data_IF_405458515453
#
_entry.id   IF_405458515453
#
_cell.length_a   1.000
_cell.length_b   1.000
_cell.length_c   1.000
_cell.angle_alpha   90.00
_cell.angle_beta   90.00
_cell.angle_gamma   90.00
#
_symmetry.space_group_name_H-M   'P 1'
#
loop_
_entity.id
_entity.type
_entity.pdbx_description
1 polymer ?
#
# COMPACT_ATOMS: atom_id res chain seq x y z
N UNK A 1 -13.34 -3.27 -4.59
CA UNK A 1 -12.01 -2.87 -3.76
C UNK A 1 -11.42 -4.18 -4.19
N UNK A 2 -10.20 -3.41 -4.54
CA UNK A 2 -8.80 -4.54 -5.04
C UNK A 2 -8.01 -5.36 -3.69
N UNK A 3 -8.04 -6.29 -4.38
CA UNK A 3 -7.16 -7.21 -3.48
C UNK A 3 -5.63 -6.66 -2.72
N UNK A 4 -5.20 -6.37 -3.75
CA UNK A 4 -4.02 -5.41 -3.79
C UNK A 4 -3.41 -4.96 -2.34
N UNK A 5 -4.76 -3.42 -2.93
CA UNK A 5 -4.78 -2.63 -1.55
C UNK A 5 -5.05 -3.05 -0.44
N UNK A 6 -5.85 -3.98 -0.32
CA UNK A 6 -6.21 -4.90 1.15
C UNK A 6 -5.25 -5.27 1.57
N UNK A 7 -4.34 -6.10 0.89
CA UNK A 7 -3.01 -6.64 1.72
C UNK A 7 -2.14 -5.57 1.64
N UNK A 8 -1.90 -4.45 1.26
CA UNK A 8 -1.44 -3.41 1.69
C UNK A 8 -1.41 -3.11 3.52
N UNK A 9 -2.64 -2.29 3.11
CA UNK A 9 -3.87 -1.86 4.41
C UNK A 9 -3.24 -3.08 5.16
N UNK A 10 -3.50 -4.25 5.25
CA UNK A 10 -3.10 -5.41 6.47
C UNK A 10 -1.74 -5.64 7.18
N UNK A 11 -0.41 -4.95 5.83
CA UNK A 11 0.82 -4.68 5.92
C UNK A 11 1.17 -4.30 6.77
N UNK A 12 0.55 -2.72 6.04
CA UNK A 12 0.76 -1.30 6.64
C UNK A 12 0.33 -1.20 8.40
N UNK A 13 -0.95 -1.64 8.87
CA UNK A 13 -1.39 -1.87 9.89
C UNK A 13 -0.73 -2.84 11.39
N UNK A 14 -0.05 -3.40 10.65
CA UNK A 14 0.90 -4.08 11.56
C UNK A 14 0.33 -5.26 12.30
N UNK A 15 0.88 -5.90 13.48
CA UNK A 15 0.20 -6.94 14.15
C UNK A 15 -0.35 -5.71 15.51
N UNK A 16 -1.73 -6.03 15.42
CA UNK A 16 -2.40 -5.46 16.33
C UNK A 16 -2.79 -6.56 17.28
N UNK A 17 -2.02 -6.88 18.93
CA UNK A 17 -3.04 -7.97 19.37
C UNK A 17 -4.12 -7.54 19.77
N UNK A 18 -4.84 -8.83 19.50
CA UNK A 18 -6.15 -8.94 20.16
C UNK A 18 -6.46 -8.41 21.87
N UNK A 19 -6.93 -7.39 22.18
CA UNK A 19 -7.11 -7.26 23.72
C UNK A 19 -7.94 -8.43 23.81
N UNK A 20 -7.77 -9.36 24.89
CA UNK A 20 -8.57 -9.91 25.49
C UNK A 20 -7.81 -11.18 26.56
N UNK A 21 -8.75 -12.20 27.11
CA UNK A 21 -8.35 -12.66 28.29
C UNK A 21 -7.94 -14.91 27.15
N UNK A 22 -8.38 -14.57 26.34
CA UNK A 22 -8.41 -15.80 25.25
C UNK A 22 -6.83 -15.87 24.42
N UNK A 23 -6.49 -17.49 24.89
CA UNK A 23 -5.54 -17.78 24.39
C UNK A 23 -5.71 -17.81 22.92
N UNK A 24 -4.85 -16.20 22.08
CA UNK A 24 -4.33 -15.99 20.83
C UNK A 24 -3.95 -17.27 19.72
N UNK A 25 -4.77 -17.78 19.04
CA UNK A 25 -3.75 -18.22 18.05
C UNK A 25 -2.65 -17.33 17.37
N UNK A 26 -1.44 -17.93 16.88
CA UNK A 26 -0.29 -17.35 16.59
C UNK A 26 -1.04 -16.90 15.48
N UNK A 27 -1.47 -15.54 14.73
CA UNK A 27 -1.63 -15.07 13.97
C UNK A 27 -0.43 -14.62 13.36
N UNK A 28 0.02 -15.13 11.77
CA UNK A 28 0.86 -15.16 10.78
C UNK A 28 1.50 -13.41 11.21
N UNK A 29 2.98 -13.18 11.50
CA UNK A 29 3.23 -11.81 11.23
C UNK A 29 3.62 -11.27 10.29
N UNK A 30 3.17 -9.92 9.86
CA UNK A 30 2.88 -9.39 8.51
C UNK A 30 4.33 -9.32 8.44
N UNK A 31 4.81 -10.06 6.60
CA UNK A 31 5.86 -9.98 6.22
C UNK A 31 5.86 -8.47 5.07
N UNK A 32 7.53 -7.99 4.84
CA UNK A 32 7.67 -7.16 3.54
C UNK A 32 6.68 -7.68 2.21
N UNK A 33 5.73 -7.12 1.67
CA UNK A 33 5.01 -7.58 0.44
C UNK A 33 5.86 -7.85 -0.97
N UNK A 34 6.43 -8.62 -1.55
CA UNK A 34 7.32 -8.57 -2.98
C UNK A 34 6.37 -8.30 -4.63
N UNK A 35 6.42 -7.39 -4.69
CA UNK A 35 6.12 -6.80 -6.01
C UNK A 35 6.80 -7.18 -7.05
N UNK A 36 6.16 -7.71 -8.23
CA UNK A 36 7.33 -8.11 -9.59
C UNK A 36 6.55 -7.14 -10.48
N UNK A 37 7.73 -6.30 -10.80
CA UNK A 37 7.24 -5.41 -12.54
C UNK A 37 7.89 -6.26 -13.63
N UNK A 38 6.98 -6.91 -14.78
CA UNK A 38 7.44 -7.54 -16.01
C UNK A 38 6.76 -6.85 -17.20
N UNK A 39 7.81 -6.68 -17.98
CA UNK A 39 6.94 -6.53 -19.39
C UNK A 39 5.93 -8.13 -19.44
N UNK A 40 4.83 -7.24 -20.87
CA UNK A 40 3.65 -8.18 -21.02
C UNK A 40 5.22 -9.38 -22.00
N UNK A 41 6.12 -9.00 -22.36
CA UNK A 41 7.04 -10.13 -23.13
C UNK A 41 7.50 -11.24 -22.43
N UNK A 42 7.95 -10.52 -21.63
CA UNK A 42 8.52 -11.15 -20.72
C UNK A 42 7.84 -12.43 -19.39
N UNK A 43 6.25 -12.71 -19.78
CA UNK A 43 5.56 -13.04 -18.80
C UNK A 43 5.22 -14.34 -20.22
N UNK A 44 5.96 -15.14 -20.19
CA UNK A 44 5.97 -16.60 -20.88
C UNK A 44 5.29 -17.32 -20.05
N UNK A 45 6.09 -18.12 -18.56
CA UNK A 45 4.91 -18.56 -18.02
C UNK A 45 4.89 -18.26 -16.65
N UNK A 46 4.53 -19.25 -15.71
CA UNK A 46 3.93 -19.01 -14.51
C UNK A 46 5.36 -19.12 -13.35
N UNK A 47 6.26 -20.16 -13.73
CA UNK A 47 7.35 -19.68 -13.28
C UNK A 47 8.34 -18.08 -13.21
N UNK A 48 8.03 -17.28 -14.69
CA UNK A 48 8.95 -15.94 -13.90
C UNK A 48 8.27 -14.65 -13.40
N UNK A 49 7.21 -15.44 -12.70
CA UNK A 49 6.58 -14.76 -11.27
C UNK A 49 6.53 -15.43 -10.12
N UNK A 50 7.46 -16.59 -10.25
CA UNK A 50 7.22 -17.39 -9.33
C UNK A 50 7.92 -16.58 -8.27
N UNK A 51 6.88 -16.28 -6.43
CA UNK A 51 7.65 -15.86 -5.46
C UNK A 51 7.02 -14.52 -5.37
N UNK A 52 6.58 -13.57 -6.28
CA UNK A 52 5.78 -12.28 -6.31
C UNK A 52 4.48 -12.53 -5.54
N UNK A 53 4.37 -11.39 -4.91
CA UNK A 53 2.98 -11.77 -3.70
C UNK A 53 1.80 -10.62 -4.65
N UNK A 54 2.18 -10.03 -6.07
CA UNK A 54 1.34 -8.86 -6.65
C UNK A 54 2.56 -8.60 -7.74
N UNK A 55 1.63 -9.01 -9.24
CA UNK A 55 2.36 -8.78 -10.75
C UNK A 55 2.35 -7.25 -11.22
N UNK A 56 2.94 -6.53 -11.30
CA UNK A 56 2.25 -5.62 -11.97
C UNK A 56 3.10 -5.38 -13.76
N UNK A 57 2.28 -5.16 -14.61
CA UNK A 57 2.26 -5.62 -16.24
C UNK A 57 2.86 -4.47 -16.82
N UNK A 58 3.70 -4.12 -17.34
CA UNK A 58 4.01 -2.55 -18.45
C UNK A 58 3.00 -3.07 -19.32
N UNK A 59 2.76 -2.85 -19.69
CA UNK A 59 1.42 -3.02 -21.20
C UNK A 59 1.74 -2.32 -22.30
N UNK A 60 3.03 -1.45 -22.59
CA UNK A 60 3.49 -0.54 -23.30
C UNK A 60 2.46 -0.37 -24.95
N UNK A 61 2.17 -0.97 -25.99
CA UNK A 61 1.18 -1.01 -26.80
C UNK A 61 0.70 -2.17 -26.95
N UNK A 62 0.54 -3.25 -26.27
CA UNK A 62 0.06 -4.81 -25.90
C UNK A 62 -1.67 -4.73 -26.71
N UNK A 63 -1.54 -5.49 -27.53
CA UNK A 63 -3.05 -5.85 -27.98
C UNK A 63 -4.07 -6.59 -26.56
N UNK A 64 -5.40 -6.11 -26.63
CA UNK A 64 -6.66 -6.52 -26.11
C UNK A 64 -6.50 -8.39 -25.99
N UNK A 65 -5.67 -8.98 -27.18
CA UNK A 65 -5.66 -10.22 -27.35
C UNK A 65 -4.76 -10.32 -26.32
N UNK A 66 -3.59 -10.17 -26.12
CA UNK A 66 -2.24 -10.61 -25.60
C UNK A 66 -2.48 -10.18 -24.06
N UNK A 67 -3.13 -9.12 -23.77
CA UNK A 67 -3.71 -8.80 -22.47
C UNK A 67 -4.94 -10.10 -21.26
N UNK A 68 -5.38 -10.80 -22.40
CA UNK A 68 -6.67 -11.41 -21.57
C UNK A 68 -5.40 -12.60 -21.88
N UNK A 69 -4.56 -13.58 -23.13
CA UNK A 69 -3.55 -14.18 -22.44
C UNK A 69 -3.13 -14.00 -20.94
N UNK A 70 -2.33 -12.67 -21.04
CA UNK A 70 -1.55 -12.68 -19.81
C UNK A 70 -2.63 -12.74 -18.45
N UNK A 71 -3.94 -12.55 -18.60
CA UNK A 71 -4.84 -12.77 -17.36
C UNK A 71 -4.83 -14.00 -17.21
N UNK A 72 -4.95 -14.88 -18.35
CA UNK A 72 -5.31 -16.06 -18.44
C UNK A 72 -4.32 -16.85 -17.71
N UNK A 73 -2.93 -16.47 -18.31
CA UNK A 73 -1.71 -17.39 -17.77
C UNK A 73 -1.75 -16.70 -16.05
N UNK A 74 -1.77 -15.50 -15.54
CA UNK A 74 -1.91 -15.22 -14.21
C UNK A 74 -2.92 -15.82 -13.23
N UNK A 75 -4.18 -16.09 -13.77
CA UNK A 75 -5.07 -16.91 -13.02
C UNK A 75 -5.82 -15.84 -11.80
N UNK A 76 -5.04 -16.62 -10.71
CA UNK A 76 -5.36 -16.67 -9.07
C UNK A 76 -4.49 -15.25 -8.64
N UNK A 77 -3.65 -15.10 -9.50
CA UNK A 77 -2.67 -14.48 -8.81
C UNK A 77 -2.82 -12.75 -8.94
N UNK A 78 -2.87 -12.32 -7.99
CA UNK A 78 -3.27 -10.24 -7.93
C UNK A 78 -2.25 -9.60 -9.01
N UNK A 79 -2.84 -8.89 -10.05
CA UNK A 79 -1.72 -8.30 -10.85
C UNK A 79 -2.65 -6.90 -11.39
N UNK A 80 -2.43 -6.07 -12.09
CA UNK A 80 -2.44 -4.92 -12.09
C UNK A 80 -1.69 -4.52 -13.40
N UNK A 81 -1.85 -3.31 -13.63
CA UNK A 81 -0.89 -2.47 -15.28
C UNK A 81 -0.24 -1.59 -14.72
N UNK A 82 0.64 -1.30 -15.52
CA UNK A 82 1.54 0.21 -15.57
C UNK A 82 0.93 0.95 -16.41
N UNK A 83 0.67 1.93 -16.31
CA UNK A 83 -0.15 2.73 -17.55
C UNK A 83 1.08 4.22 -18.28
N UNK A 84 1.92 4.29 -16.69
CA UNK A 84 2.38 5.86 -16.88
C UNK A 84 1.30 6.70 -16.99
N UNK A 85 1.36 7.59 -18.23
CA UNK A 85 1.10 8.65 -18.49
C UNK A 85 -0.39 8.10 -19.37
N UNK A 86 -0.64 7.10 -19.86
CA UNK A 86 -1.39 6.65 -20.45
C UNK A 86 -2.66 6.11 -20.20
N UNK A 87 -3.74 7.16 -19.24
CA UNK A 87 -4.69 6.99 -18.42
C UNK A 87 -5.93 6.48 -19.38
N UNK A 88 -6.44 6.70 -20.58
CA UNK A 88 -7.06 6.30 -21.22
C UNK A 88 -7.13 4.92 -21.89
N UNK A 89 -5.93 4.08 -21.51
CA UNK A 89 -6.23 2.49 -21.82
C UNK A 89 -6.70 1.78 -20.43
N UNK A 90 -7.26 2.76 -19.04
CA UNK A 90 -7.12 2.15 -17.98
C UNK A 90 -8.24 1.30 -17.98
N UNK A 91 -9.73 1.46 -18.52
CA UNK A 91 -10.66 1.06 -18.71
C UNK A 91 -10.62 -0.15 -19.44
N UNK A 92 -10.04 -0.36 -20.62
CA UNK A 92 -9.69 -1.60 -21.27
C UNK A 92 -8.75 -2.94 -20.18
N UNK A 93 -8.17 -2.07 -19.91
CA UNK A 93 -7.33 -3.02 -18.46
C UNK A 93 -7.93 -3.92 -17.81
N UNK A 94 -9.11 -2.58 -16.98
CA UNK A 94 -10.06 -3.14 -16.14
C UNK A 94 -10.93 -4.35 -16.58
N UNK A 95 -11.44 -3.53 -17.84
CA UNK A 95 -12.19 -5.15 -18.44
C UNK A 95 -11.40 -6.25 -18.90
N UNK A 96 -10.65 -6.40 -18.97
CA UNK A 96 -9.04 -7.62 -19.10
C UNK A 96 -9.50 -8.42 -17.44
N UNK A 97 -9.44 -7.79 -16.68
CA UNK A 97 -9.50 -8.14 -14.94
C UNK A 97 -8.18 -7.45 -13.81
N UNK A 98 -7.58 -6.70 -14.46
CA UNK A 98 -6.83 -6.07 -13.45
C UNK A 98 -7.28 -5.69 -12.31
N UNK A 99 -6.86 -5.79 -11.19
CA UNK A 99 -6.81 -5.76 -10.19
C UNK A 99 -7.04 -4.40 -9.66
N UNK A 100 -6.17 -3.62 -10.17
CA UNK A 100 -5.13 -2.02 -9.79
C UNK A 100 -4.81 -1.73 -11.28
N UNK A 101 -4.66 -0.63 -10.98
CA UNK A 101 -3.79 0.55 -12.32
C UNK A 101 -2.92 1.32 -11.50
N UNK A 102 -1.79 1.40 -12.06
CA UNK A 102 -0.47 2.35 -11.80
C UNK A 102 -0.56 3.24 -12.92
N UNK A 103 -0.41 4.74 -12.35
CA UNK A 103 -0.30 5.58 -13.13
C UNK A 103 0.62 7.04 -12.73
N UNK A 104 1.26 7.61 -13.74
CA UNK A 104 1.98 9.02 -13.31
C UNK A 104 1.19 10.07 -12.80
N UNK A 105 1.66 11.21 -11.94
CA UNK A 105 1.27 12.19 -11.57
C UNK A 105 0.66 12.93 -12.68
N UNK A 106 1.05 12.93 -14.00
CA UNK A 106 0.69 13.62 -15.20
C UNK A 106 -0.25 12.79 -15.98
N UNK A 107 -0.76 11.91 -15.60
CA UNK A 107 -2.19 11.12 -16.32
C UNK A 107 -3.32 11.87 -16.15
N UNK A 108 -3.95 11.43 -17.44
CA UNK A 108 -5.63 12.20 -17.56
C UNK A 108 -6.55 11.77 -16.25
N UNK A 109 -7.01 12.54 -15.39
CA UNK A 109 -7.59 12.43 -14.20
C UNK A 109 -8.69 11.77 -14.52
N UNK A 110 -9.50 12.05 -15.61
CA UNK A 110 -11.16 11.56 -16.81
C UNK A 110 -10.96 10.34 -16.64
N UNK A 111 -10.10 9.54 -17.41
CA UNK A 111 -10.35 7.77 -17.55
C UNK A 111 -10.04 6.97 -15.78
N UNK A 112 -9.13 7.71 -15.13
CA UNK A 112 -9.08 7.51 -13.62
C UNK A 112 -9.87 7.31 -12.95
N UNK A 113 -11.05 8.38 -12.96
CA UNK A 113 -12.36 8.44 -11.96
C UNK A 113 -13.20 7.85 -12.05
N UNK A 114 -13.57 7.61 -13.62
CA UNK A 114 -14.53 6.52 -13.92
C UNK A 114 -14.37 4.84 -13.17
N UNK A 115 -13.13 4.37 -12.77
CA UNK A 115 -13.08 3.19 -12.39
C UNK A 115 -12.85 3.44 -11.08
N UNK A 116 -14.40 3.12 -10.56
CA UNK A 116 -14.79 2.72 -9.01
C UNK A 116 -14.47 1.12 -8.21
N UNK A 117 -14.13 0.37 -9.15
CA UNK A 117 -13.86 -0.83 -8.61
C UNK A 117 -12.61 -1.47 -8.56
N UNK A 118 -11.71 -1.09 -9.66
CA UNK A 118 -10.38 -1.19 -9.77
C UNK A 118 -9.64 -0.11 -9.00
N UNK A 119 -8.75 -0.61 -8.40
CA UNK A 119 -7.22 -0.35 -7.29
C UNK A 119 -7.15 1.18 -8.34
N UNK A 120 -6.48 1.84 -7.36
CA UNK A 120 -5.57 3.10 -7.91
C UNK A 120 -4.84 3.32 -7.07
N UNK A 121 -3.73 2.93 -7.88
CA UNK A 121 -1.98 3.32 -7.33
C UNK A 121 -1.24 4.82 -7.99
N UNK A 122 -0.78 5.58 -7.63
CA UNK A 122 -0.22 6.54 -8.21
C UNK A 122 1.86 6.26 -8.24
N UNK A 123 2.42 6.32 -9.03
CA UNK A 123 3.71 6.18 -8.66
C UNK A 123 4.49 7.77 -9.24
N UNK A 124 5.11 7.98 -7.84
CA UNK A 124 5.36 8.94 -7.44
C UNK A 124 7.53 9.08 -7.37
N UNK A 125 7.32 10.22 -8.25
CA UNK A 125 9.12 10.60 -8.33
C UNK A 125 9.64 10.64 -6.91
N UNK A 126 11.10 10.34 -6.99
CA UNK A 126 12.17 10.55 -5.32
C UNK A 126 11.79 12.33 -5.58
N UNK A 127 11.72 13.43 -6.60
CA UNK A 127 12.25 14.70 -6.54
C UNK A 127 11.08 15.28 -6.09
N UNK A 128 9.93 14.75 -5.98
CA UNK A 128 9.03 15.43 -5.68
C UNK A 128 9.10 16.04 -4.15
N UNK A 129 8.58 17.32 -4.64
CA UNK A 129 8.31 18.35 -3.68
C UNK A 129 7.71 18.12 -2.05
N UNK A 130 7.70 18.48 -1.43
CA UNK A 130 7.18 17.76 0.19
C UNK A 130 5.42 18.09 0.30
N UNK A 131 5.39 18.94 -0.45
CA UNK A 131 3.80 19.81 -0.91
C UNK A 131 3.21 18.85 -1.61
N UNK A 132 3.66 18.62 -2.97
CA UNK A 132 3.21 17.38 -3.54
C UNK A 132 2.94 16.33 -3.26
N UNK A 133 3.76 15.66 -2.53
CA UNK A 133 3.54 14.48 -1.60
C UNK A 133 2.52 14.57 -0.82
N UNK A 134 2.17 15.36 0.34
CA UNK A 134 1.09 15.88 1.01
C UNK A 134 -0.02 15.83 -0.06
N UNK A 135 -0.23 16.61 -1.32
CA UNK A 135 -1.29 16.73 -2.17
C UNK A 135 -1.77 15.17 -2.67
N UNK A 136 -0.13 14.39 -3.13
CA UNK A 136 -0.67 12.80 -3.28
C UNK A 136 -0.95 12.11 -2.75
N UNK A 137 -1.17 12.29 -1.08
CA UNK A 137 -1.58 11.29 0.07
C UNK A 137 -3.41 11.93 0.35
N UNK A 138 -4.08 13.10 0.03
CA UNK A 138 -5.03 13.31 -0.11
C UNK A 138 -5.31 13.38 -1.33
N UNK A 139 -5.32 12.54 -2.18
CA UNK A 139 -6.05 11.96 -3.34
C UNK A 139 -6.83 10.81 -3.28
N UNK A 140 -7.88 10.51 -3.98
CA UNK A 140 -8.44 9.40 -3.71
C UNK A 140 -7.78 8.21 -4.13
N UNK A 141 -6.56 7.90 -4.02
CA UNK A 141 -5.71 6.67 -4.43
C UNK A 141 -5.64 5.62 -3.10
N UNK A 142 -5.36 4.49 -3.65
CA UNK A 142 -5.44 3.53 -2.16
C UNK A 142 -3.91 2.92 -1.90
N UNK A 143 -2.98 3.10 -2.71
CA UNK A 143 -1.88 2.97 -2.17
C UNK A 143 -0.88 3.93 -3.21
N UNK A 144 0.40 4.08 -3.09
CA UNK A 144 1.67 4.95 -3.45
C UNK A 144 2.61 3.94 -3.72
N UNK A 145 3.04 4.27 -5.24
CA UNK A 145 4.74 3.85 -5.21
C UNK A 145 5.76 4.45 -5.74
N UNK A 146 6.74 4.51 -4.65
CA UNK A 146 8.11 5.52 -4.81
C UNK A 146 9.19 4.81 -5.68
N UNK A 147 9.18 5.35 -6.76
CA UNK A 147 10.70 5.31 -7.80
C UNK A 147 10.51 4.96 -9.21
N UNK A 148 10.86 6.26 -9.96
CA UNK A 148 10.99 6.17 -11.49
C UNK A 148 11.52 4.88 -12.28
N UNK A 149 12.88 4.34 -12.11
CA UNK A 149 13.34 3.32 -12.30
C UNK A 149 13.97 2.70 -11.51
N UNK A 150 14.19 1.68 -11.55
CA UNK A 150 15.06 0.64 -11.29
C UNK A 150 16.38 1.01 -10.99
N UNK A 151 16.91 1.77 -9.91
CA UNK A 151 18.11 1.77 -10.00
C UNK A 151 19.00 0.92 -9.69
N UNK A 152 20.58 0.41 -10.49
CA UNK A 152 21.39 -0.62 -10.61
C UNK A 152 21.84 -0.72 -9.09
N UNK A 153 22.09 0.61 -8.73
CA UNK A 153 22.63 1.04 -7.23
C UNK A 153 21.93 0.50 -5.93
N UNK A 154 23.07 0.25 -5.20
CA UNK A 154 22.83 -0.63 -3.59
C UNK A 154 22.07 0.67 -2.68
N UNK A 155 22.02 0.26 -2.29
CA UNK A 155 20.63 1.04 -1.18
C UNK A 155 21.68 1.88 -0.35
N UNK A 156 21.77 3.00 -0.82
CA UNK A 156 22.69 4.31 -0.09
C UNK A 156 21.71 5.01 1.13
N UNK A 157 22.37 5.71 1.84
CA UNK A 157 21.76 6.75 2.85
C UNK A 157 21.09 7.84 2.75
N UNK A 158 21.73 7.87 1.11
CA UNK A 158 20.91 9.47 0.67
C UNK A 158 19.12 8.46 0.08
N UNK A 159 19.41 7.65 -0.57
CA UNK A 159 17.88 6.51 -0.23
C UNK A 159 17.19 6.48 0.87
N UNK A 160 17.62 6.10 1.29
CA UNK A 160 17.02 5.86 3.39
C UNK A 160 16.45 7.31 3.90
N UNK A 161 17.13 8.56 3.55
CA UNK A 161 16.60 9.33 3.32
C UNK A 161 15.50 10.02 3.03
N UNK A 162 15.57 9.77 1.55
CA UNK A 162 14.43 9.92 0.72
C UNK A 162 13.27 9.43 1.05
N UNK A 163 13.29 7.96 1.46
CA UNK A 163 12.09 7.00 2.00
C UNK A 163 11.75 7.53 3.09
N UNK A 164 12.71 7.57 4.02
CA UNK A 164 12.14 8.19 5.54
C UNK A 164 11.15 9.86 5.45
N UNK A 165 11.10 10.18 4.47
CA UNK A 165 10.67 11.54 4.10
C UNK A 165 9.42 11.51 3.72
N UNK A 166 9.05 10.03 2.55
CA UNK A 166 7.97 9.83 2.25
C UNK A 166 7.24 8.96 3.55
N UNK A 167 7.86 8.38 4.23
CA UNK A 167 7.39 7.28 5.43
C UNK A 167 6.89 8.48 6.14
N UNK A 168 7.41 9.52 6.18
CA UNK A 168 6.78 10.74 7.65
C UNK A 168 6.07 12.13 6.89
N UNK A 169 5.47 11.55 5.88
CA UNK A 169 4.31 12.16 4.98
C UNK A 169 3.64 11.70 4.73
N UNK A 170 3.51 10.64 3.93
CA UNK A 170 2.14 9.64 3.58
C UNK A 170 1.49 8.47 4.55
N UNK A 171 0.13 8.70 4.45
CA UNK A 171 -0.87 7.88 5.39
C UNK A 171 -0.78 6.79 5.00
N UNK A 172 -0.52 7.00 3.61
CA UNK A 172 -0.80 5.11 2.50
C UNK A 172 -0.06 4.27 2.86
N UNK A 173 -0.46 3.25 2.38
CA UNK A 173 0.73 1.86 2.64
C UNK A 173 1.25 2.44 0.93
N UNK A 174 2.42 2.37 0.99
CA UNK A 174 3.56 2.41 0.10
C UNK A 174 4.34 1.59 -0.68
N UNK A 175 4.92 0.89 -1.76
CA UNK A 175 5.85 0.00 -2.08
C UNK A 175 7.00 1.01 -2.62
N UNK A 176 8.51 0.37 -2.66
CA UNK A 176 9.39 0.88 -3.14
C UNK A 176 9.93 0.21 -4.13
N UNK A 177 10.45 0.88 -5.28
CA UNK A 177 11.73 -0.02 -6.25
C UNK A 177 13.04 0.03 -6.22
N UNK A 178 13.14 -1.03 -6.14
CA UNK A 178 14.98 -1.67 -5.80
C UNK A 178 15.47 -2.18 -6.88
N UNK A 179 16.73 -2.65 -6.93
CA UNK A 179 17.15 -3.68 -7.11
C UNK A 179 17.12 -5.03 -7.19
N UNK A 180 16.92 -6.09 -7.84
CA UNK A 180 17.04 -7.46 -7.89
C UNK A 180 18.32 -7.90 -6.61
N UNK A 181 19.47 -7.11 -6.35
CA UNK A 181 20.53 -7.74 -5.92
C UNK A 181 20.46 -7.41 -4.28
N UNK A 182 18.99 -6.68 -3.61
CA UNK A 182 19.05 -6.33 -2.22
C UNK A 182 19.13 -7.32 -1.51
N UNK A 183 20.01 -6.78 -0.60
CA UNK A 183 20.31 -7.91 1.09
C UNK A 183 19.40 -8.14 1.92
N UNK A 184 19.48 -8.88 2.78
CA UNK A 184 18.22 -9.13 4.10
C UNK A 184 18.31 -7.65 4.62
N UNK A 185 20.03 -7.93 5.15
CA UNK A 185 20.05 -6.26 6.24
C UNK A 185 19.38 -5.05 5.43
N UNK A 186 19.24 -4.73 4.26
CA UNK A 186 18.89 -3.82 3.54
C UNK A 186 17.10 -3.91 3.64
N UNK A 187 16.28 -5.18 3.02
CA UNK A 187 14.97 -4.89 2.86
C UNK A 187 14.87 -4.71 5.06
N UNK A 188 15.62 -5.58 6.00
CA UNK A 188 15.00 -5.29 7.16
C UNK A 188 15.04 -3.64 7.70
N UNK A 189 16.15 -3.61 6.72
CA UNK A 189 16.28 -1.57 7.36
C UNK A 189 14.89 -0.88 6.72
N UNK A 190 14.35 -1.72 5.07
CA UNK A 190 13.51 -0.94 4.74
C UNK A 190 12.16 -0.78 5.40
N UNK A 191 11.60 -2.27 6.36
CA UNK A 191 10.96 -2.53 6.98
C UNK A 191 10.88 -1.86 8.18
N UNK A 192 12.07 -1.72 8.75
CA UNK A 192 11.86 -1.02 10.10
C UNK A 192 11.45 0.74 9.96
N UNK A 193 12.27 0.99 8.60
CA UNK A 193 11.67 2.66 8.48
C UNK A 193 9.82 2.74 8.43
N UNK A 194 9.44 1.57 8.28
CA UNK A 194 8.08 1.10 7.81
C UNK A 194 7.52 1.38 6.62
N UNK A 195 8.44 1.18 6.02
CA UNK A 195 7.87 0.53 4.07
C UNK A 195 6.93 -0.67 3.97
N UNK A 196 6.23 -1.05 3.22
CA UNK A 196 4.60 -2.22 3.41
C UNK A 196 5.31 -3.20 2.16
N UNK A 197 6.54 -2.45 1.13
CA UNK A 197 7.19 -3.83 -0.20
C UNK A 197 8.16 -3.06 -0.72
N UNK A 198 8.12 -4.09 -1.58
CA UNK A 198 9.21 -3.91 -2.43
C UNK A 198 8.65 -4.10 -3.70
N UNK A 199 9.48 -3.29 -4.56
CA UNK A 199 9.17 -3.58 -6.25
C UNK A 199 10.27 -3.91 -6.97
N UNK A 200 9.93 -5.18 -7.55
CA UNK A 200 11.70 -5.05 -8.01
C UNK A 200 11.25 -5.59 -9.78
N UNK A 201 11.64 -4.83 -10.61
CA UNK A 201 11.76 -5.00 -12.23
C UNK A 201 12.32 -6.21 -12.48
N UNK A 202 12.07 -6.62 -13.53
CA UNK A 202 12.15 -7.76 -13.88
C UNK A 202 12.12 -9.07 -13.42
N UNK A 203 12.46 -10.81 -13.83
CA UNK A 203 12.13 -11.49 -13.36
C UNK A 203 13.15 -12.40 -12.37
N UNK A 204 14.28 -11.76 -12.73
CA UNK A 204 15.98 -12.35 -11.91
C UNK A 204 15.63 -11.91 -10.58
N UNK A 205 15.87 -13.03 -9.75
CA UNK A 205 16.18 -13.33 -8.42
C UNK A 205 14.55 -13.45 -7.55
N UNK A 206 13.65 -13.43 -8.25
CA UNK A 206 12.23 -13.17 -7.22
C UNK A 206 12.19 -14.43 -6.38
N UNK A 207 12.57 -15.55 -6.68
CA UNK A 207 12.47 -16.83 -5.83
C UNK A 207 13.35 -16.87 -4.42
N UNK A 208 14.25 -16.64 -4.84
CA UNK A 208 15.66 -16.30 -4.22
C UNK A 208 14.95 -15.26 -3.00
N UNK A 209 14.83 -13.96 -3.50
CA UNK A 209 14.38 -12.73 -2.73
C UNK A 209 13.12 -13.32 -1.84
N UNK A 210 11.95 -14.44 -2.22
CA UNK A 210 11.13 -14.97 -1.75
C UNK A 210 11.59 -16.03 -0.42
N UNK A 211 11.90 -16.77 -0.50
CA UNK A 211 13.04 -17.07 0.47
C UNK A 211 13.69 -16.79 1.21
N UNK A 212 14.43 -15.53 0.97
CA UNK A 212 15.03 -14.74 2.16
C UNK A 212 13.58 -13.74 2.61
N UNK A 213 12.98 -13.27 2.30
CA UNK A 213 11.32 -12.55 2.94
C UNK A 213 10.89 -13.36 3.88
N UNK A 214 10.79 -14.82 3.12
CA UNK A 214 9.95 -15.82 4.31
C UNK A 214 10.48 -16.33 5.56
N UNK A 215 11.99 -16.79 5.32
CA UNK A 215 12.83 -16.85 6.40
C UNK A 215 13.99 -15.98 7.30
N UNK A 216 12.78 -14.83 7.36
CA UNK A 216 13.46 -13.29 7.89
C UNK A 216 12.67 -13.54 9.27
N UNK A 217 13.14 -12.75 10.38
CA UNK A 217 12.65 -12.56 11.26
C UNK A 217 12.42 -10.90 11.19
N UNK A 218 10.87 -10.44 11.02
CA UNK A 218 10.83 -9.13 11.25
C UNK A 218 10.76 -8.33 12.40
N UNK A 219 11.69 -7.20 12.30
CA UNK A 219 10.94 -6.60 13.48
C UNK A 219 10.02 -5.72 13.66
N UNK A 220 9.75 -5.12 14.82
CA UNK A 220 8.01 -4.19 14.97
C UNK A 220 8.59 -3.41 13.91
N UNK A 221 7.44 -3.20 13.42
CA UNK A 221 7.39 -2.05 12.24
C UNK A 221 7.29 -0.53 12.94
N UNK A 222 7.96 0.46 12.16
CA UNK A 222 7.55 1.52 12.69
C UNK A 222 6.02 2.23 12.18
N UNK A 223 5.21 3.02 13.05
CA UNK A 223 4.14 3.43 12.78
C UNK A 223 3.60 4.39 11.61
N UNK A 224 3.15 4.09 10.74
CA UNK A 224 3.00 5.53 9.56
C UNK A 224 2.14 6.72 9.99
N UNK A 225 1.52 8.02 10.10
CA UNK A 225 0.94 8.42 10.35
C UNK A 225 0.20 8.45 11.67
N UNK A 226 -0.27 9.72 12.37
CA UNK A 226 0.05 11.19 12.61
C UNK A 226 0.52 11.57 13.87
N UNK A 227 1.24 12.32 13.90
CA UNK A 227 1.33 13.40 15.56
C UNK A 227 0.04 13.65 15.47
N UNK A 228 -1.13 12.82 15.89
CA UNK A 228 -2.36 13.39 16.91
C UNK A 228 -1.60 14.31 17.67
N UNK A 229 -2.25 15.61 17.45
CA UNK A 229 -1.87 16.53 18.78
C UNK A 229 -2.72 15.65 19.89
N UNK A 230 -1.59 15.52 20.82
CA UNK A 230 -2.79 14.79 22.06
C UNK A 230 -3.22 15.90 22.75
N UNK A 231 -4.50 16.21 22.35
CA UNK A 231 -5.49 17.76 22.90
C UNK A 231 -5.98 17.08 24.23
N UNK A 232 -5.82 18.37 25.33
CA UNK A 232 -5.95 17.62 26.36
C UNK A 232 -6.88 17.93 26.72
N UNK A 233 -7.63 16.47 27.03
CA UNK A 233 -9.55 16.92 27.51
C UNK A 233 -9.51 17.35 28.30
N UNK A 234 -10.20 18.99 28.25
CA UNK A 234 -11.16 19.49 29.45
C UNK A 234 -12.28 18.41 30.11
N UNK A 235 -11.68 18.24 31.21
CA UNK A 235 -12.92 17.47 31.87
C UNK A 235 -14.04 18.46 32.10
N UNK A 236 -14.96 19.10 30.99
CA UNK A 236 -16.05 19.48 31.69
C UNK A 236 -16.69 19.06 33.30
N UNK A 237 -16.19 19.99 34.07
CA UNK A 237 -17.05 19.51 35.18
C UNK A 237 -19.04 19.02 35.34
N UNK A 238 -19.12 18.04 35.54
CA UNK A 238 -20.52 17.97 35.52
C UNK A 238 -21.77 19.25 35.57
N UNK A 239 -22.07 19.78 35.26
CA UNK A 239 -23.23 20.35 35.80
C UNK A 239 -23.98 19.71 36.56
N UNK A 240 -23.99 19.53 37.98
CA UNK A 240 -24.83 19.34 38.78
C UNK A 240 -26.46 19.65 38.01
N UNK A 241 -27.08 18.51 37.68
CA UNK A 241 -28.61 18.87 37.55
C UNK A 241 -29.53 19.18 39.00
N UNK A 242 -29.53 20.72 38.84
CA UNK A 242 -30.45 21.10 39.87
C UNK A 242 -31.38 20.21 39.45
N UNK A 243 -32.05 19.18 40.27
CA UNK A 243 -32.83 18.63 39.77
C UNK A 243 -34.25 19.37 40.26
N UNK A 244 -35.43 19.87 39.23
CA UNK A 244 -36.49 20.44 39.78
C UNK A 244 -37.11 20.04 41.02
N UNK A 245 -37.05 20.87 42.14
CA UNK A 245 -38.08 20.32 43.31
C UNK A 245 -39.86 20.40 42.68
N UNK A 246 -40.09 18.95 42.82
CA UNK A 246 -41.53 18.68 43.13
C UNK A 246 -41.90 19.66 44.34
N UNK A 247 -43.10 20.13 43.64
CA UNK A 247 -44.28 20.92 45.19
C UNK A 247 -45.18 19.70 45.71
N UNK A 248 -44.33 20.02 47.21
CA UNK A 248 -45.09 19.26 48.40
C UNK A 248 -46.77 19.05 48.03
N UNK A 249 -47.36 18.29 47.80
CA UNK A 249 -48.78 18.08 47.95
C UNK A 249 -49.13 18.84 49.59
N UNK A 250 -50.41 19.35 50.01
CA UNK A 250 -50.17 19.32 51.80
C UNK A 250 -51.42 17.96 52.21
N UNK A 251 -50.60 17.84 53.05
CA UNK A 251 -51.51 16.75 53.89
C UNK A 251 -52.89 17.57 54.06
N UNK A 252 -54.05 16.76 53.74
CA UNK A 252 -55.21 16.60 54.27
C UNK A 252 -55.35 15.62 55.45
N UNK A 253 -55.26 16.25 56.93
CA UNK A 253 -56.08 15.10 57.80
C UNK A 253 -56.72 16.12 58.75
N UNK A 254 -58.02 15.75 59.15
CA UNK A 254 -59.06 15.86 60.45
C UNK A 254 -59.43 18.04 60.34
#
# INVERSE_FOLDING_TARGET
MSKFIDKLKNVSKGYVRPMGFNAVASVPQPKMLLAAELGIEDLTDKETFGGADVVIVSAGKASAKKLKETADMLGDTIWGVALGDKAADAEKMAKAGADFVVFSPDAEVSPLTALEKTGKIIMLENNLTDFMIRAADCLSVGAVIVGEQADTAALSWRKIMLYQRFVDILSKPFLVRVSSNITLSELQSLWALGIDGVLVSGNAGLKELRTLIDGAEWAAKRKRGHMSAIVPSLKMPTSESVAPEEPEEPDEDD
#
